data_IF_939044701895
#
_entry.id   IF_939044701895
#
_cell.length_a   1.000
_cell.length_b   1.000
_cell.length_c   1.000
_cell.angle_alpha   90.00
_cell.angle_beta   90.00
_cell.angle_gamma   90.00
#
_symmetry.space_group_name_H-M   'P 1'
#
loop_
_entity.id
_entity.type
_entity.pdbx_description
1 polymer ?
#
# COMPACT_ATOMS: atom_id res chain seq x y z
N UNK A 1 -6.54 -16.70 -15.69
CA UNK A 1 -6.17 -17.23 -14.40
C UNK A 1 -7.59 -16.86 -13.43
N UNK A 2 -7.91 -18.33 -12.29
CA UNK A 2 -8.52 -18.16 -11.12
C UNK A 2 -8.61 -16.93 -10.30
N UNK A 3 -9.56 -16.20 -10.30
CA UNK A 3 -9.63 -15.40 -8.85
C UNK A 3 -9.59 -15.92 -7.65
N UNK A 4 -8.77 -15.71 -6.84
CA UNK A 4 -9.20 -16.08 -5.67
C UNK A 4 -9.68 -15.33 -4.41
N UNK A 5 -11.07 -15.61 -4.08
CA UNK A 5 -11.75 -14.77 -3.64
C UNK A 5 -11.26 -14.37 -2.08
N UNK A 6 -10.41 -15.25 -1.15
CA UNK A 6 -9.68 -14.89 -0.21
C UNK A 6 -8.71 -15.02 0.05
N UNK A 7 -7.22 -14.87 0.36
CA UNK A 7 -6.37 -15.60 1.48
C UNK A 7 -5.96 -14.56 2.56
N UNK A 8 -5.45 -15.39 3.35
CA UNK A 8 -5.45 -15.74 4.84
C UNK A 8 -3.97 -14.73 5.25
N UNK A 9 -3.30 -16.05 4.66
CA UNK A 9 -1.75 -15.64 5.66
C UNK A 9 -0.58 -16.38 4.36
N UNK A 10 0.52 -15.92 4.51
CA UNK A 10 1.43 -16.70 3.96
C UNK A 10 2.71 -16.32 4.31
N UNK A 11 3.44 -17.20 4.47
CA UNK A 11 5.08 -17.58 4.85
C UNK A 11 5.90 -16.44 4.42
N UNK A 12 7.22 -15.59 5.11
CA UNK A 12 8.13 -14.30 4.99
C UNK A 12 8.64 -15.30 3.43
N UNK A 13 8.95 -13.84 2.28
CA UNK A 13 9.37 -13.94 1.66
C UNK A 13 10.51 -12.97 1.08
N UNK A 14 11.63 -13.26 0.95
CA UNK A 14 12.21 -11.44 0.51
C UNK A 14 11.82 -11.21 -0.84
N UNK A 15 11.33 -12.11 -2.28
CA UNK A 15 11.03 -11.02 -3.69
C UNK A 15 10.01 -11.77 -3.85
N UNK A 16 8.86 -11.00 -4.17
CA UNK A 16 8.05 -11.44 -4.72
C UNK A 16 7.62 -10.40 -6.49
N UNK A 17 7.30 -11.12 -7.43
CA UNK A 17 7.28 -10.75 -8.99
C UNK A 17 5.63 -10.49 -8.93
N UNK A 18 4.62 -11.43 -9.06
CA UNK A 18 3.48 -10.73 -9.42
C UNK A 18 2.32 -11.85 -8.77
N UNK A 19 0.84 -11.88 -8.57
CA UNK A 19 -0.23 -12.17 -8.08
C UNK A 19 -0.86 -12.22 -8.78
N UNK A 20 -2.15 -13.34 -8.88
CA UNK A 20 -3.22 -13.37 -9.68
C UNK A 20 -4.60 -12.32 -8.86
N UNK A 21 -5.09 -11.99 -9.92
CA UNK A 21 -6.08 -11.19 -8.78
C UNK A 21 -7.33 -11.71 -7.39
N UNK A 22 -7.13 -10.87 -6.71
CA UNK A 22 -7.27 -11.06 -5.24
C UNK A 22 -8.70 -9.83 -5.00
N UNK A 23 -9.81 -10.52 -4.36
CA UNK A 23 -10.53 -9.88 -3.93
C UNK A 23 -10.02 -9.12 -2.11
N UNK A 24 -9.88 -10.26 -1.16
CA UNK A 24 -9.81 -9.96 -0.37
C UNK A 24 -8.27 -10.23 0.23
N UNK A 25 -7.28 -9.64 1.20
CA UNK A 25 -6.31 -10.21 1.29
C UNK A 25 -5.80 -9.57 2.89
N UNK A 26 -6.30 -10.53 3.94
CA UNK A 26 -6.26 -10.70 5.57
C UNK A 26 -4.96 -10.07 6.10
N UNK A 27 -3.91 -10.97 5.65
CA UNK A 27 -2.24 -10.57 6.27
C UNK A 27 -0.93 -11.16 5.60
N UNK A 28 -0.55 -10.24 5.12
CA UNK A 28 0.75 -10.11 4.36
C UNK A 28 1.84 -10.33 5.99
N UNK A 29 3.05 -11.24 5.51
CA UNK A 29 4.46 -11.49 6.08
C UNK A 29 4.55 -10.20 5.79
N UNK A 30 6.36 -10.03 6.64
CA UNK A 30 7.70 -9.38 6.00
C UNK A 30 8.14 -9.19 4.82
N UNK A 31 7.85 -8.47 4.04
CA UNK A 31 8.94 -8.78 2.55
C UNK A 31 9.88 -7.78 2.42
N UNK A 32 10.92 -8.21 1.51
CA UNK A 32 12.00 -7.28 1.10
C UNK A 32 11.71 -6.27 -0.04
N UNK A 33 11.07 -7.25 -0.52
CA UNK A 33 10.44 -6.52 -2.83
C UNK A 33 9.80 -7.11 -3.12
N UNK A 34 8.45 -6.09 -3.92
CA UNK A 34 7.29 -6.55 -4.39
C UNK A 34 7.65 -5.66 -5.38
N UNK A 35 7.40 -6.81 -6.63
CA UNK A 35 7.34 -5.77 -8.11
C UNK A 35 5.83 -5.49 -8.47
N UNK A 36 4.84 -6.20 -8.79
CA UNK A 36 3.52 -6.18 -8.72
C UNK A 36 2.44 -6.84 -8.03
N UNK A 37 1.76 -5.94 -7.42
CA UNK A 37 0.21 -6.69 -6.91
C UNK A 37 -0.61 -6.52 -8.20
N UNK A 38 -1.83 -7.31 -8.63
CA UNK A 38 -3.02 -6.75 -9.17
C UNK A 38 -3.99 -5.54 -8.57
N UNK A 39 -5.13 -5.85 -8.90
CA UNK A 39 -6.02 -5.01 -8.28
C UNK A 39 -6.54 -5.88 -7.24
N UNK A 40 -7.07 -5.45 -6.42
CA UNK A 40 -7.25 -5.95 -4.91
C UNK A 40 -8.59 -5.09 -4.41
N UNK A 41 -9.49 -5.84 -4.05
CA UNK A 41 -10.78 -5.06 -3.00
C UNK A 41 -10.09 -4.30 -2.04
N UNK A 42 -10.01 -5.33 -1.02
CA UNK A 42 -9.48 -5.13 0.33
C UNK A 42 -7.85 -5.94 0.28
N UNK A 43 -6.98 -4.98 1.40
CA UNK A 43 -6.32 -5.13 2.50
C UNK A 43 -6.68 -5.22 3.51
N UNK A 44 -6.03 -5.60 4.26
CA UNK A 44 -6.27 -5.64 5.76
C UNK A 44 -5.13 -5.28 6.35
N UNK A 45 -4.31 -6.03 6.80
CA UNK A 45 -2.54 -5.79 7.02
C UNK A 45 -1.02 -5.99 6.25
N UNK A 46 -0.37 -5.42 6.32
CA UNK A 46 0.81 -5.76 6.06
C UNK A 46 1.69 -4.82 7.46
N UNK A 47 2.88 -5.69 8.05
CA UNK A 47 3.65 -5.17 8.55
C UNK A 47 5.32 -4.17 7.96
N UNK A 48 5.62 -4.94 7.63
CA UNK A 48 6.95 -4.71 7.10
C UNK A 48 7.40 -4.69 5.63
N UNK A 49 7.23 -3.61 4.49
CA UNK A 49 7.77 -3.81 3.29
C UNK A 49 8.86 -2.87 2.96
N UNK A 50 9.99 -3.00 2.28
CA UNK A 50 11.34 -2.57 1.88
C UNK A 50 11.06 -1.73 0.60
N UNK A 51 10.66 -2.71 -0.19
CA UNK A 51 10.42 -1.95 -1.23
C UNK A 51 8.39 -2.19 -2.17
N UNK A 52 8.18 -1.58 -2.54
CA UNK A 52 7.08 -1.44 -3.84
C UNK A 52 7.15 -1.25 -4.59
N UNK A 53 7.40 -1.76 -5.92
CA UNK A 53 7.10 -0.84 -7.38
C UNK A 53 6.42 -0.40 -7.87
N UNK A 54 4.83 -1.55 -8.06
CA UNK A 54 3.24 -0.93 -8.26
C UNK A 54 2.50 -2.16 -7.89
N UNK A 55 1.28 -1.19 -7.89
CA UNK A 55 -0.01 -1.67 -7.36
C UNK A 55 -1.05 -0.48 -8.06
N UNK A 56 -2.06 -1.44 -9.29
CA UNK A 56 -2.89 -0.59 -9.94
C UNK A 56 -4.24 0.05 -9.08
N UNK A 57 -4.94 -0.98 -8.60
CA UNK A 57 -6.23 -0.71 -7.91
C UNK A 57 -6.57 -1.13 -6.56
N UNK A 58 -6.78 -0.34 -5.69
CA UNK A 58 -6.93 -0.89 -4.54
C UNK A 58 -8.25 0.11 -3.81
N UNK A 59 -9.40 -1.02 -3.43
CA UNK A 59 -10.65 -0.11 -2.72
C UNK A 59 -10.15 0.42 -1.25
N UNK A 60 -9.80 -0.76 -0.20
CA UNK A 60 -9.43 -0.66 1.17
C UNK A 60 -8.22 -0.99 1.31
N UNK A 61 -7.17 -0.38 2.17
CA UNK A 61 -6.18 -0.11 2.76
C UNK A 61 -6.42 0.20 4.26
N UNK A 62 -6.53 -1.11 5.33
CA UNK A 62 -6.66 -1.14 6.55
C UNK A 62 -5.59 -0.12 7.26
N UNK A 63 -4.07 -0.87 7.64
CA UNK A 63 -2.75 -0.58 8.28
C UNK A 63 -1.68 -1.32 7.49
N UNK A 64 -0.91 -0.55 7.45
CA UNK A 64 0.75 -0.89 7.18
C UNK A 64 1.47 0.05 8.19
N UNK A 65 2.21 -0.53 9.04
CA UNK A 65 3.21 -0.23 9.95
C UNK A 65 4.26 0.62 9.43
N UNK A 66 4.82 -0.19 8.37
CA UNK A 66 6.43 0.56 7.88
C UNK A 66 6.40 0.44 6.11
N UNK A 67 6.43 1.04 5.26
CA UNK A 67 7.22 0.97 3.93
C UNK A 67 8.34 1.98 3.65
N UNK A 68 9.52 1.22 3.23
CA UNK A 68 10.50 2.23 2.97
C UNK A 68 10.02 3.15 1.19
N UNK A 69 10.22 2.06 0.30
CA UNK A 69 10.12 2.62 -0.86
C UNK A 69 8.56 2.57 -1.75
N UNK A 70 7.55 3.36 -1.71
CA UNK A 70 6.47 3.60 -2.74
C UNK A 70 6.38 4.07 -4.53
N UNK A 71 7.10 3.34 -5.15
CA UNK A 71 7.35 3.91 -6.22
C UNK A 71 5.97 4.14 -6.84
N UNK A 72 4.65 3.83 -7.26
CA UNK A 72 3.66 3.93 -8.02
C UNK A 72 2.70 3.09 -7.35
N UNK A 73 1.54 3.65 -7.49
CA UNK A 73 -0.22 3.21 -7.43
C UNK A 73 -0.71 4.49 -7.68
N UNK A 74 -1.49 4.22 -8.94
CA UNK A 74 -2.46 4.87 -9.69
C UNK A 74 -4.03 5.09 -8.54
N UNK A 75 -4.38 4.37 -8.05
CA UNK A 75 -5.60 4.60 -7.28
C UNK A 75 -5.83 3.66 -6.62
N UNK A 76 -6.52 4.28 -5.16
CA UNK A 76 -6.79 3.81 -3.85
C UNK A 76 -7.51 4.46 -3.10
N UNK A 77 -8.78 4.06 -3.10
CA UNK A 77 -9.76 4.78 -2.29
C UNK A 77 -9.76 4.92 -0.61
N UNK A 78 -9.43 4.57 -0.36
CA UNK A 78 -9.66 4.51 1.26
C UNK A 78 -8.53 3.87 1.96
N UNK A 79 -7.36 4.65 2.67
CA UNK A 79 -6.44 4.17 3.35
C UNK A 79 -6.60 4.52 4.62
N UNK A 80 -6.53 3.57 5.71
CA UNK A 80 -7.16 3.81 7.33
C UNK A 80 -5.78 4.01 7.70
N UNK A 81 -4.92 3.59 7.93
CA UNK A 81 -3.78 4.17 8.91
C UNK A 81 -2.12 3.30 8.45
N UNK A 82 -1.24 4.51 7.93
CA UNK A 82 -0.24 4.00 8.05
C UNK A 82 1.10 4.94 8.89
N UNK A 83 2.03 4.49 9.84
CA UNK A 83 2.49 4.96 10.46
C UNK A 83 4.13 5.24 10.07
N UNK A 84 4.74 4.75 8.96
CA UNK A 84 5.99 5.28 8.62
C UNK A 84 6.11 5.13 7.08
N UNK A 85 6.20 6.04 6.01
CA UNK A 85 6.43 6.26 4.52
C UNK A 85 7.44 6.69 4.57
N UNK A 86 8.90 6.44 4.06
CA UNK A 86 9.93 6.74 3.57
C UNK A 86 10.22 7.61 2.39
N UNK A 87 9.74 6.93 1.39
CA UNK A 87 9.75 7.48 -0.01
C UNK A 87 8.56 7.13 -0.51
N UNK A 88 8.17 7.79 -1.02
CA UNK A 88 6.51 7.75 -2.05
C UNK A 88 6.99 8.51 -3.74
N UNK A 89 7.22 7.81 -4.65
CA UNK A 89 7.13 8.63 -5.87
C UNK A 89 6.08 8.76 -6.65
N UNK A 90 5.15 8.77 -6.86
CA UNK A 90 3.69 8.84 -7.35
C UNK A 90 2.79 8.35 -6.51
N UNK A 91 1.83 8.94 -6.29
CA UNK A 91 0.07 8.63 -6.37
C UNK A 91 -0.70 9.29 -7.67
N UNK A 92 -1.55 8.74 -8.05
CA UNK A 92 -2.77 9.55 -9.09
C UNK A 92 -3.85 10.15 -8.40
N UNK A 93 -4.88 9.35 -7.60
CA UNK A 93 -5.49 9.42 -6.82
C UNK A 93 -5.32 9.00 -5.67
N UNK A 94 -5.83 9.40 -4.51
CA UNK A 94 -6.84 8.50 -3.14
C UNK A 94 -7.73 9.79 -2.63
N UNK A 95 -8.78 8.81 -2.60
CA UNK A 95 -9.95 9.12 -2.05
C UNK A 95 -9.84 9.91 -0.75
N UNK A 96 -9.59 8.47 -0.30
CA UNK A 96 -9.45 9.06 1.56
C UNK A 96 -8.32 8.80 2.68
N UNK A 97 -8.12 9.39 3.26
CA UNK A 97 -6.87 8.68 3.99
C UNK A 97 -6.80 9.13 5.08
N UNK A 98 -7.05 8.10 6.21
CA UNK A 98 -7.70 8.33 7.66
C UNK A 98 -6.31 9.28 8.28
N UNK A 99 -5.39 8.45 8.37
CA UNK A 99 -4.53 8.91 9.64
C UNK A 99 -2.69 8.52 9.17
N UNK A 100 -1.61 8.93 8.92
CA UNK A 100 -0.26 8.96 8.48
C UNK A 100 0.18 9.54 9.63
N UNK A 101 1.32 9.04 10.37
CA UNK A 101 1.90 9.36 11.34
C UNK A 101 3.50 9.91 10.68
N UNK A 102 4.31 9.49 9.98
CA UNK A 102 5.74 9.95 9.45
C UNK A 102 5.91 9.81 7.66
N UNK A 103 5.91 11.10 7.37
CA UNK A 103 6.15 10.97 5.66
C UNK A 103 7.75 11.46 5.27
N UNK A 104 8.80 11.22 5.27
CA UNK A 104 9.61 11.69 4.82
C UNK A 104 9.90 12.40 3.57
N UNK A 105 9.85 11.77 2.13
CA UNK A 105 9.58 12.55 0.85
C UNK A 105 8.40 11.70 0.14
N UNK A 106 8.16 12.83 -0.73
CA UNK A 106 6.86 12.63 -1.58
C UNK A 106 7.40 13.28 -3.12
N UNK A 107 7.00 12.73 -4.14
CA UNK A 107 6.81 13.88 -5.46
C UNK A 107 5.51 13.68 -6.09
N UNK A 108 5.15 13.26 -5.68
CA UNK A 108 3.26 13.14 -6.65
C UNK A 108 2.18 12.94 -6.12
N UNK A 109 1.64 13.30 -5.77
CA UNK A 109 -0.30 13.14 -5.62
C UNK A 109 -0.86 14.40 -5.61
N UNK A 110 -1.64 14.05 -6.94
CA UNK A 110 -2.13 15.70 -7.46
C UNK A 110 -3.72 15.39 -7.20
N UNK A 111 -4.28 14.25 -6.69
CA UNK A 111 -5.77 14.55 -6.22
C UNK A 111 -5.71 13.57 -4.80
N UNK A 112 -6.07 14.51 -4.00
CA UNK A 112 -6.46 13.68 -2.60
C UNK A 112 -7.91 14.61 -2.25
N UNK A 113 -8.59 13.38 -2.08
CA UNK A 113 -9.96 14.72 -2.12
C UNK A 113 -10.58 14.89 -0.56
N UNK A 114 -10.08 13.99 0.41
CA UNK A 114 -10.31 13.78 1.88
C UNK A 114 -9.50 13.19 2.74
N UNK A 115 -8.61 14.22 3.91
CA UNK A 115 -8.01 13.53 5.07
C UNK A 115 -8.11 13.95 6.18
N UNK A 116 -7.32 13.51 7.31
CA UNK A 116 -7.92 13.77 8.51
C UNK A 116 -6.93 14.12 9.38
N UNK A 117 -5.62 13.56 9.16
CA UNK A 117 -4.50 13.64 9.76
C UNK A 117 -2.97 13.59 9.10
N UNK A 118 -2.45 14.67 8.91
CA UNK A 118 -0.95 14.48 8.22
C UNK A 118 0.02 14.09 8.56
N UNK A 119 0.83 13.63 7.76
CA UNK A 119 1.96 13.15 8.76
C UNK A 119 2.44 14.29 9.13
N UNK A 120 3.83 14.20 9.70
CA UNK A 120 5.08 15.07 9.97
C UNK A 120 5.65 15.03 8.92
N UNK A 121 6.19 15.74 7.97
CA UNK A 121 7.19 16.06 6.94
C UNK A 121 8.64 16.37 7.68
N UNK A 122 9.28 15.40 7.18
CA UNK A 122 10.55 15.68 7.46
C UNK A 122 11.36 15.82 6.21
N UNK A 123 11.77 17.07 5.93
CA UNK A 123 12.30 17.44 4.79
C UNK A 123 13.81 17.05 4.39
#
# INVERSE_FOLDING_TARGET
MPNLNHWKSMPNLNHWKSMPNLNHWKSMPNLNHWKSMPNLNHWKSMPNLNHWKSMPNLNHWRSMPYLNHWRSMPYLNHWKSMTYLNHWNSMTNLNHWKSMTNLNHWKSMPNLNHWKSMPNLNY
#
